data_IF_172052007788
#
_entry.id   IF_172052007788
#
_cell.length_a   1.000
_cell.length_b   1.000
_cell.length_c   1.000
_cell.angle_alpha   90.00
_cell.angle_beta   90.00
_cell.angle_gamma   90.00
#
_symmetry.space_group_name_H-M   'P 1'
#
loop_
_entity.id
_entity.type
_entity.pdbx_description
1 polymer ?
#
# COMPACT_ATOMS: atom_id res chain seq x y z
N UNK A 1 -1.07 -40.87 48.90
CA UNK A 1 -0.45 -41.38 47.59
C UNK A 1 -0.95 -41.36 46.45
N UNK A 2 -1.97 -40.06 46.34
CA UNK A 2 -3.00 -40.12 45.08
C UNK A 2 -2.97 -38.83 43.95
N UNK A 3 -2.26 -38.11 44.62
CA UNK A 3 -2.39 -36.69 43.70
C UNK A 3 -1.15 -37.05 42.75
N UNK A 4 0.20 -37.88 42.34
CA UNK A 4 0.94 -38.04 41.65
C UNK A 4 0.88 -38.36 40.64
N UNK A 5 -0.46 -39.36 40.82
CA UNK A 5 -0.69 -40.52 39.52
C UNK A 5 -1.61 -40.06 38.47
N UNK A 6 -1.98 -39.09 39.02
CA UNK A 6 -3.72 -38.37 37.95
C UNK A 6 -3.02 -37.01 36.80
N UNK A 7 -1.20 -36.26 37.55
CA UNK A 7 -1.00 -35.37 36.73
C UNK A 7 0.01 -36.17 35.68
N UNK A 8 0.41 -37.16 35.76
CA UNK A 8 1.13 -38.20 34.67
C UNK A 8 0.49 -38.33 33.74
N UNK A 9 -1.17 -39.28 34.51
CA UNK A 9 -2.30 -39.63 32.93
C UNK A 9 -2.36 -38.43 32.21
N UNK A 10 -2.45 -36.65 32.33
CA UNK A 10 -2.69 -36.02 31.58
C UNK A 10 -1.74 -35.25 30.63
N UNK A 11 -0.34 -35.62 31.21
CA UNK A 11 0.89 -34.97 30.59
C UNK A 11 0.93 -36.30 29.41
N UNK A 12 0.90 -37.12 29.40
CA UNK A 12 0.98 -38.45 28.51
C UNK A 12 -0.11 -38.01 27.46
N UNK A 13 -1.32 -37.64 27.86
CA UNK A 13 -2.35 -37.89 26.68
C UNK A 13 -2.66 -36.40 25.62
N UNK A 14 -1.35 -35.52 26.18
CA UNK A 14 -1.12 -34.19 24.98
C UNK A 14 0.06 -34.51 24.12
N UNK A 15 0.48 -35.27 24.23
CA UNK A 15 1.93 -36.10 23.29
C UNK A 15 1.58 -36.68 22.55
N UNK A 16 0.00 -37.44 22.48
CA UNK A 16 -0.33 -38.49 21.47
C UNK A 16 -1.48 -37.40 20.03
N UNK A 17 -1.51 -36.16 20.33
CA UNK A 17 -2.43 -35.53 19.82
C UNK A 17 -1.36 -35.44 18.13
N UNK A 18 -2.12 -35.61 17.08
CA UNK A 18 -1.20 -35.58 16.33
C UNK A 18 -1.34 -33.82 15.55
N UNK A 19 -0.09 -33.45 15.42
CA UNK A 19 0.37 -32.31 15.16
C UNK A 19 -0.85 -31.87 13.76
N UNK A 20 -1.87 -30.15 14.25
CA UNK A 20 -2.30 -29.99 13.07
C UNK A 20 -2.10 -29.95 11.92
N UNK A 21 -2.63 -30.85 11.04
CA UNK A 21 -2.10 -31.45 9.84
C UNK A 21 -2.82 -30.19 9.11
N UNK A 22 -1.53 -29.57 8.19
CA UNK A 22 -2.10 -28.37 6.66
C UNK A 22 -3.07 -29.26 6.07
N UNK A 23 -4.62 -29.33 6.37
CA UNK A 23 -5.26 -29.47 5.64
C UNK A 23 -5.23 -28.64 3.91
N UNK A 24 -4.89 -29.05 2.75
CA UNK A 24 -4.75 -28.53 1.64
C UNK A 24 -6.38 -29.13 1.10
N UNK A 25 -7.06 -27.86 1.15
CA UNK A 25 -8.55 -27.64 0.56
C UNK A 25 -8.68 -27.78 -0.63
N UNK A 26 -8.65 -29.18 -1.43
CA UNK A 26 -8.60 -29.43 -2.60
C UNK A 26 -10.46 -29.42 -3.03
N UNK A 27 -10.58 -29.05 -3.41
CA UNK A 27 -11.93 -28.75 -4.34
C UNK A 27 -12.49 -30.44 -4.55
N UNK A 28 -13.15 -31.05 -3.76
CA UNK A 28 -13.46 -32.63 -4.39
C UNK A 28 -14.93 -32.54 -5.35
N UNK A 29 -15.41 -31.50 -5.65
CA UNK A 29 -16.26 -31.63 -6.21
C UNK A 29 -16.56 -32.11 -8.23
N UNK A 30 -16.62 -32.94 -8.43
CA UNK A 30 -16.46 -33.47 -9.64
C UNK A 30 -17.26 -32.29 -11.32
N UNK A 31 -18.39 -32.13 -10.19
CA UNK A 31 -18.97 -30.47 -11.64
C UNK A 31 -18.14 -29.75 -11.95
N UNK A 32 -17.46 -30.00 -13.14
CA UNK A 32 -17.83 -29.27 -14.46
C UNK A 32 -16.74 -28.34 -13.82
N UNK A 33 -15.68 -27.80 -13.83
CA UNK A 33 -14.90 -26.25 -13.98
C UNK A 33 -14.74 -27.24 -15.75
N UNK A 34 -14.97 -26.70 -16.69
CA UNK A 34 -14.85 -26.77 -18.02
C UNK A 34 -13.31 -26.58 -18.64
N UNK A 35 -13.10 -25.41 -17.40
CA UNK A 35 -11.58 -24.57 -17.49
C UNK A 35 -11.08 -24.70 -16.49
N UNK A 36 -9.45 -25.73 -16.82
CA UNK A 36 -8.96 -25.70 -15.50
C UNK A 36 -8.12 -24.91 -14.93
N UNK A 37 -8.32 -23.84 -15.11
CA UNK A 37 -7.88 -22.24 -15.49
C UNK A 37 -8.61 -21.26 -14.65
N UNK A 38 -8.44 -21.11 -13.25
CA UNK A 38 -9.03 -20.22 -12.48
C UNK A 38 -7.74 -19.02 -12.33
N UNK A 39 -8.09 -17.95 -13.07
CA UNK A 39 -7.29 -16.89 -13.06
C UNK A 39 -7.60 -15.59 -12.11
N UNK A 40 -7.04 -15.39 -11.22
CA UNK A 40 -7.68 -14.46 -10.03
C UNK A 40 -7.59 -13.08 -11.07
N UNK A 41 -8.61 -11.77 -10.86
CA UNK A 41 -8.77 -10.91 -11.19
C UNK A 41 -7.54 -9.78 -11.01
N UNK A 42 -6.75 -9.64 -11.24
CA UNK A 42 -5.62 -8.42 -10.97
C UNK A 42 -6.10 -7.01 -10.82
N UNK A 43 -6.45 -6.00 -10.19
CA UNK A 43 -6.23 -4.79 -10.61
C UNK A 43 -4.86 -3.84 -10.90
N UNK A 44 -5.39 -3.42 -12.35
CA UNK A 44 -4.97 -2.39 -12.89
C UNK A 44 -3.16 -1.70 -12.16
N UNK A 45 -2.55 -1.73 -12.38
CA UNK A 45 -1.50 -0.87 -11.83
C UNK A 45 -1.41 0.78 -12.71
N UNK A 46 -1.76 1.74 -11.44
CA UNK A 46 -1.52 3.15 -11.64
C UNK A 46 -0.66 3.40 -12.49
N UNK A 47 -0.53 4.47 -13.42
CA UNK A 47 0.73 5.34 -14.10
C UNK A 47 1.14 6.37 -13.65
N UNK A 48 1.99 6.67 -12.90
CA UNK A 48 2.27 8.22 -12.69
C UNK A 48 2.92 8.89 -13.94
N UNK A 49 2.35 10.02 -14.26
CA UNK A 49 2.51 10.54 -15.21
C UNK A 49 3.29 12.08 -14.91
N UNK A 50 3.58 11.97 -14.23
CA UNK A 50 4.28 13.59 -13.61
C UNK A 50 4.30 13.63 -12.06
N UNK A 51 5.62 13.87 -11.12
CA UNK A 51 6.20 13.97 -10.15
C UNK A 51 6.98 15.65 -10.52
N UNK A 52 6.65 16.37 -9.68
CA UNK A 52 7.42 17.70 -9.38
C UNK A 52 7.52 18.81 -7.60
N UNK A 53 8.38 18.80 -7.73
CA UNK A 53 8.67 19.66 -6.58
C UNK A 53 8.72 21.01 -6.40
N UNK A 54 7.87 21.92 -5.61
CA UNK A 54 7.72 23.08 -5.00
C UNK A 54 8.60 23.72 -3.90
N UNK A 55 9.45 24.75 -4.31
CA UNK A 55 10.28 25.31 -3.34
C UNK A 55 10.01 26.70 -3.25
N UNK A 56 10.14 27.28 -1.78
CA UNK A 56 10.06 28.62 -1.80
C UNK A 56 11.69 29.62 -2.19
N UNK A 57 11.50 30.71 -2.12
CA UNK A 57 12.73 31.53 -2.88
C UNK A 57 13.85 30.98 -2.25
N UNK A 58 14.20 30.35 -1.12
CA UNK A 58 14.99 29.86 -0.27
C UNK A 58 15.68 28.31 -0.75
N UNK A 59 15.15 28.07 -2.21
CA UNK A 59 15.61 26.34 -2.43
C UNK A 59 14.64 25.89 -1.14
N UNK A 60 13.69 25.81 -0.64
CA UNK A 60 13.88 24.88 0.73
C UNK A 60 11.89 24.37 0.20
N UNK A 61 12.12 22.84 0.24
CA UNK A 61 11.02 22.72 0.26
C UNK A 61 9.64 22.96 0.74
N UNK A 62 8.52 22.67 -0.43
CA UNK A 62 7.40 23.65 0.04
C UNK A 62 6.53 22.52 0.42
N UNK A 63 6.40 21.59 -1.29
CA UNK A 63 5.30 20.67 -1.43
C UNK A 63 5.96 19.73 -2.79
N UNK A 64 5.00 18.59 -2.84
CA UNK A 64 5.09 17.71 -4.09
C UNK A 64 3.86 17.77 -4.68
N UNK A 65 3.87 18.03 -6.14
CA UNK A 65 2.58 17.38 -6.45
C UNK A 65 2.55 16.41 -7.23
N UNK A 66 1.72 15.37 -7.40
CA UNK A 66 2.26 13.65 -8.30
C UNK A 66 0.83 13.88 -9.07
N UNK A 67 1.10 13.16 -10.16
CA UNK A 67 -0.21 13.00 -11.48
C UNK A 67 -0.11 11.78 -12.00
N UNK A 68 -1.02 10.94 -12.09
CA UNK A 68 -1.35 9.67 -12.22
C UNK A 68 -2.97 9.62 -12.79
N UNK A 69 -2.53 8.17 -13.13
CA UNK A 69 -3.88 7.76 -14.51
C UNK A 69 -3.98 6.71 -13.27
N UNK A 70 -5.50 6.36 -13.58
CA UNK A 70 -6.31 4.61 -13.36
C UNK A 70 -7.52 4.77 -13.64
N UNK A 71 -7.84 3.09 -14.42
CA UNK A 71 -9.39 3.36 -14.52
C UNK A 71 -10.16 3.31 -13.52
N UNK A 72 -9.69 2.99 -12.40
CA UNK A 72 -10.73 3.90 -10.96
C UNK A 72 -11.20 4.63 -10.64
N UNK A 73 -12.39 4.57 -9.95
CA UNK A 73 -12.76 5.87 -9.41
C UNK A 73 -12.54 6.31 -8.52
N UNK A 74 -12.30 7.42 -7.55
CA UNK A 74 -11.61 7.91 -6.52
C UNK A 74 -11.23 7.50 -5.58
N UNK A 75 -12.64 6.56 -5.18
CA UNK A 75 -12.50 6.09 -3.56
C UNK A 75 -12.03 4.59 -4.14
N UNK A 76 -11.48 4.31 -4.86
CA UNK A 76 -10.61 3.03 -5.00
C UNK A 76 -9.08 2.80 -5.45
N UNK A 77 -8.50 4.52 -5.10
CA UNK A 77 -7.46 5.27 -5.07
C UNK A 77 -7.07 5.55 -4.28
N UNK A 78 -4.81 4.83 -3.29
CA UNK A 78 -4.67 5.47 -2.35
C UNK A 78 -3.34 5.91 -2.92
N UNK A 79 -2.98 7.16 -2.50
CA UNK A 79 -1.48 8.03 -2.36
C UNK A 79 -1.19 7.28 -0.64
N UNK A 80 0.11 6.75 -0.91
CA UNK A 80 1.23 6.55 0.52
C UNK A 80 2.26 7.35 0.41
N UNK A 81 3.25 7.55 1.51
CA UNK A 81 4.26 8.15 1.80
C UNK A 81 5.03 7.10 3.20
N UNK A 82 6.15 6.53 2.33
CA UNK A 82 6.27 5.75 3.21
C UNK A 82 7.73 6.52 3.22
N UNK A 83 8.70 6.79 4.84
CA UNK A 83 10.19 7.31 5.13
C UNK A 83 10.37 5.84 5.98
N UNK A 84 11.44 5.08 5.95
CA UNK A 84 11.77 4.44 6.54
C UNK A 84 10.70 3.19 7.07
N UNK A 85 10.63 3.08 8.02
CA UNK A 85 9.77 2.47 8.69
C UNK A 85 7.80 3.12 9.09
N UNK A 86 8.03 4.11 8.91
CA UNK A 86 6.59 5.04 8.95
C UNK A 86 6.03 5.38 7.70
N UNK A 87 4.95 4.68 7.42
CA UNK A 87 4.12 4.66 6.34
C UNK A 87 2.91 5.69 6.44
N UNK A 88 2.17 7.06 5.88
CA UNK A 88 1.18 7.17 6.10
C UNK A 88 0.31 7.45 4.43
N UNK A 89 -0.77 7.71 5.11
CA UNK A 89 -1.88 7.40 3.51
C UNK A 89 -2.59 9.25 3.49
N UNK A 90 -1.74 9.57 2.29
CA UNK A 90 -2.53 11.09 1.62
C UNK A 90 -3.53 11.05 2.22
N UNK A 91 -4.48 11.75 3.11
CA UNK A 91 -5.67 12.00 2.96
C UNK A 91 -6.94 12.12 1.63
N UNK A 92 -8.02 11.78 0.95
CA UNK A 92 -8.42 11.99 -0.46
C UNK A 92 -9.08 13.49 -0.53
N UNK A 93 -9.20 14.21 0.74
CA UNK A 93 -9.02 15.54 0.30
C UNK A 93 -7.77 16.69 -0.45
N UNK A 94 -6.98 15.97 -0.31
CA UNK A 94 -5.96 16.44 -0.72
C UNK A 94 -5.78 15.82 -2.79
N UNK A 95 -6.40 14.72 -3.01
CA UNK A 95 -6.32 14.49 -4.09
C UNK A 95 -7.43 14.98 -4.89
N UNK A 96 -7.20 15.23 -6.43
CA UNK A 96 -7.96 15.83 -7.27
C UNK A 96 -8.25 14.75 -8.14
N UNK A 97 -9.48 14.70 -8.94
CA UNK A 97 -9.35 13.59 -9.90
C UNK A 97 -10.78 14.76 -11.02
N UNK A 98 -9.93 13.95 -12.04
CA UNK A 98 -10.71 14.40 -13.56
C UNK A 98 -10.85 13.52 -14.67
N UNK A 99 -11.86 13.48 -15.84
CA UNK A 99 -12.29 12.87 -16.73
C UNK A 99 -13.47 11.46 -16.28
N UNK A 100 -13.58 10.36 -16.48
CA UNK A 100 -12.72 10.40 -17.30
C UNK A 100 -12.45 10.36 -18.88
N UNK A 101 -11.66 10.33 -19.29
CA UNK A 101 -10.98 10.49 -20.93
C UNK A 101 -10.16 9.55 -21.69
N UNK A 102 -11.02 8.53 -22.19
CA UNK A 102 -10.58 7.42 -23.02
C UNK A 102 -10.94 6.45 -21.73
N UNK A 103 -11.14 5.84 -21.28
CA UNK A 103 -11.33 5.21 -19.79
C UNK A 103 -10.49 5.31 -18.36
N UNK A 104 -9.49 6.46 -18.76
CA UNK A 104 -9.20 6.76 -17.59
C UNK A 104 -9.35 7.66 -17.13
N UNK A 105 -9.51 7.98 -15.29
CA UNK A 105 -8.84 9.20 -14.54
C UNK A 105 -7.84 9.59 -13.78
N UNK A 106 -7.88 10.59 -14.57
CA UNK A 106 -6.31 11.89 -14.18
C UNK A 106 -6.57 12.07 -12.49
N UNK A 107 -5.44 11.70 -11.26
CA UNK A 107 -5.46 12.18 -10.46
C UNK A 107 -4.49 13.06 -10.08
N UNK A 108 -4.16 14.02 -9.17
CA UNK A 108 -3.39 14.91 -8.83
C UNK A 108 -3.02 15.20 -7.37
N UNK A 109 -2.47 15.19 -6.94
CA UNK A 109 -2.34 15.63 -5.82
C UNK A 109 -1.36 16.16 -5.24
N UNK A 110 -1.58 17.36 -4.44
CA UNK A 110 -0.61 18.64 -3.99
C UNK A 110 -0.15 18.26 -2.65
N UNK A 111 0.54 17.74 -2.53
CA UNK A 111 1.26 17.43 -0.93
C UNK A 111 1.84 18.04 -0.31
N UNK A 112 1.53 19.62 0.89
CA UNK A 112 2.53 20.25 1.21
C UNK A 112 3.19 19.78 1.70
N UNK A 113 4.41 20.41 2.56
CA UNK A 113 5.68 19.64 3.35
C UNK A 113 4.61 19.93 5.10
N UNK A 114 3.89 20.15 5.13
CA UNK A 114 3.19 20.16 6.92
C UNK A 114 2.33 19.03 6.94
N UNK A 115 1.70 18.28 5.95
CA UNK A 115 1.21 16.89 5.51
C UNK A 115 1.77 16.16 5.30
N UNK A 116 3.12 16.16 4.71
CA UNK A 116 4.40 14.99 4.71
C UNK A 116 5.00 15.05 6.10
N UNK A 117 5.36 16.70 6.85
CA UNK A 117 6.05 15.90 8.25
C UNK A 117 4.57 15.47 9.22
N UNK A 118 3.63 15.59 9.23
CA UNK A 118 2.29 15.30 10.12
C UNK A 118 1.98 13.72 9.94
N UNK A 119 2.75 12.95 8.52
CA UNK A 119 2.76 11.82 8.10
C UNK A 119 3.64 10.93 8.37
N UNK A 120 4.80 11.30 8.09
CA UNK A 120 6.20 10.79 8.30
C UNK A 120 7.42 11.86 9.30
N UNK A 121 7.58 11.10 10.44
CA UNK A 121 8.64 11.49 10.99
C UNK A 121 9.82 11.76 9.80
N UNK A 122 10.60 12.65 10.65
CA UNK A 122 12.52 12.74 10.14
C UNK A 122 11.97 13.40 8.65
N UNK A 123 11.27 13.91 7.55
CA UNK A 123 11.26 13.88 6.68
C UNK A 123 12.16 14.96 5.72
N UNK A 124 12.80 15.42 6.67
CA UNK A 124 14.40 16.38 6.34
C UNK A 124 15.59 15.66 6.30
N UNK A 125 16.52 15.52 5.15
CA UNK A 125 17.63 14.78 5.09
C UNK A 125 17.13 13.23 4.85
N UNK A 126 15.86 13.06 4.28
CA UNK A 126 15.11 11.23 3.77
C UNK A 126 14.88 11.55 2.98
N UNK A 127 14.77 10.31 2.39
CA UNK A 127 14.13 9.37 0.87
C UNK A 127 12.78 9.19 1.17
N UNK A 128 11.79 9.85 0.94
CA UNK A 128 9.89 9.27 1.12
C UNK A 128 9.93 8.44 -0.44
N UNK A 129 9.16 7.19 -0.34
CA UNK A 129 8.28 6.66 -1.19
C UNK A 129 7.06 6.78 -1.03
N UNK A 130 6.93 8.06 -2.54
CA UNK A 130 5.56 8.37 -2.59
C UNK A 130 4.96 6.83 -3.56
N UNK A 131 3.69 5.91 -3.09
CA UNK A 131 3.16 5.02 -3.95
C UNK A 131 1.86 5.50 -4.38
N UNK A 132 1.37 4.82 -4.97
CA UNK A 132 -0.41 5.26 -6.03
C UNK A 132 -0.82 3.48 -6.06
N UNK A 133 -1.34 3.45 -5.17
CA UNK A 133 -2.55 1.86 -5.31
C UNK A 133 -3.46 1.85 -5.98
N UNK A 134 -4.38 1.41 -6.76
CA UNK A 134 -5.71 0.52 -6.68
C UNK A 134 -6.19 -0.19 -5.54
N UNK A 135 -6.81 -0.20 -5.23
CA UNK A 135 -8.00 -0.48 -3.64
C UNK A 135 -9.43 -1.41 -4.40
N UNK A 136 -9.72 -2.35 -4.05
CA UNK A 136 -10.75 -2.81 -4.04
C UNK A 136 -11.64 -2.88 -2.73
N UNK A 137 -12.74 -1.94 -3.19
CA UNK A 137 -13.82 -1.43 -2.17
C UNK A 137 -13.92 -2.86 -0.96
N UNK A 138 -14.00 -2.63 -0.06
CA UNK A 138 -15.02 -3.91 1.00
C UNK A 138 -13.52 -5.01 1.60
N UNK A 139 -12.20 -4.87 0.77
CA UNK A 139 -11.15 -5.90 0.72
C UNK A 139 -10.01 -5.55 0.56
N UNK A 140 -8.88 -6.60 0.81
CA UNK A 140 -7.45 -6.29 1.09
C UNK A 140 -6.46 -6.15 -0.07
N UNK A 141 -7.38 -6.28 -1.31
CA UNK A 141 -6.94 -6.23 -2.69
C UNK A 141 -6.60 -4.99 -3.01
N UNK A 142 -5.11 -5.37 -3.59
CA UNK A 142 -4.44 -4.16 -3.75
C UNK A 142 -3.80 -4.35 -5.40
N UNK A 143 -3.76 -2.99 -5.91
CA UNK A 143 -2.94 -3.24 -7.03
C UNK A 143 -1.14 -3.72 -6.89
N UNK A 144 -0.24 -3.81 -7.78
CA UNK A 144 1.24 -3.41 -7.86
C UNK A 144 0.99 -2.07 -7.78
N UNK A 145 2.07 -1.54 -6.62
CA UNK A 145 1.79 0.39 -7.13
C UNK A 145 3.15 0.53 -7.49
N UNK A 146 2.69 2.05 -8.28
CA UNK A 146 3.52 2.67 -9.07
C UNK A 146 4.03 3.42 -7.97
N UNK A 147 5.66 4.29 -8.07
CA UNK A 147 6.31 4.71 -7.12
C UNK A 147 7.21 5.62 -7.75
N UNK A 148 6.95 7.13 -6.69
CA UNK A 148 7.90 7.84 -6.97
C UNK A 148 9.05 8.17 -5.80
N UNK A 149 10.45 8.22 -5.86
CA UNK A 149 11.33 8.74 -4.72
C UNK A 149 11.69 10.02 -4.69
N UNK A 150 10.76 10.95 -3.59
CA UNK A 150 11.17 12.01 -3.06
C UNK A 150 12.17 12.65 -2.31
N UNK A 151 13.37 12.83 -2.83
CA UNK A 151 14.36 12.65 -1.73
C UNK A 151 14.77 14.28 -1.15
N UNK A 152 14.68 14.77 -0.24
CA UNK A 152 14.79 16.05 0.79
C UNK A 152 16.41 15.55 1.42
N UNK A 153 17.10 16.94 0.80
CA UNK A 153 18.22 17.23 1.56
C UNK A 153 17.93 17.59 2.94
N UNK A 154 19.30 17.85 3.77
CA UNK A 154 19.23 18.18 4.87
C UNK A 154 18.92 19.75 4.93
N UNK A 155 17.92 20.18 5.97
CA UNK A 155 17.25 21.93 6.13
C UNK A 155 15.70 21.95 5.13
N UNK A 156 15.74 20.83 4.16
CA UNK A 156 15.07 21.25 3.07
C UNK A 156 15.21 21.51 1.88
N UNK A 157 16.19 21.27 1.94
CA UNK A 157 17.24 22.03 0.63
C UNK A 157 17.50 20.73 -0.46
N UNK A 158 17.27 20.58 -1.44
CA UNK A 158 17.53 20.42 -2.96
C UNK A 158 16.51 18.92 -3.06
N UNK A 159 15.61 19.59 -3.33
CA UNK A 159 14.34 18.58 -2.81
C UNK A 159 13.90 18.28 -4.79
N UNK A 160 14.07 16.76 -4.40
CA UNK A 160 13.77 16.35 -5.98
C UNK A 160 12.76 14.78 -5.72
N UNK A 161 12.20 14.43 -6.99
CA UNK A 161 11.38 13.89 -7.29
C UNK A 161 11.66 12.64 -8.35
N UNK A 162 11.99 11.66 -8.16
CA UNK A 162 12.55 10.43 -9.05
C UNK A 162 11.76 9.26 -9.25
N UNK A 163 12.51 8.62 -10.16
CA UNK A 163 12.21 7.66 -10.46
C UNK A 163 12.70 6.28 -9.42
#
# INVERSE_FOLDING_TARGET
MLAGAVGLSVLAGVAVLPSAQLTEARFTDPDYASSTTFTAGALATPVITACTVANNVLGVFQSVTITWTSPYVAANVRLTATSGTTTGTIPAANITATGPVGGLYTYTANVPQSLLASLISNLLGSTTTLSVTNVLPGTNWVSPAATRRLSIALLGLNASCTV
#
